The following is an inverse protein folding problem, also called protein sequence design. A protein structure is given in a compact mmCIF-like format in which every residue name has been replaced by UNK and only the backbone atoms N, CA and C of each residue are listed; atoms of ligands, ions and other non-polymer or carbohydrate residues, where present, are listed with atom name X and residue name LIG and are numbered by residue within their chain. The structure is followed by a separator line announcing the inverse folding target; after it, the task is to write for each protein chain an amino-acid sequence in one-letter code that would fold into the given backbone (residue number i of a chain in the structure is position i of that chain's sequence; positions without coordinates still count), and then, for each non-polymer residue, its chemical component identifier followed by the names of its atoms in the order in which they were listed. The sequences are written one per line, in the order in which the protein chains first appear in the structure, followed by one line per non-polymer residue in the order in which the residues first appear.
data_IF_780416964631
#
_entry.id   IF_780416964631
#
_cell.length_a   1.000
_cell.length_b   1.000
_cell.length_c   1.000
_cell.angle_alpha   90.00
_cell.angle_beta   90.00
_cell.angle_gamma   90.00
#
_symmetry.space_group_name_H-M   'P 1'
#
loop_
_entity.id
_entity.type
_entity.pdbx_description
1 polymer ?
#
# COMPACT_ATOMS: atom_id res chain seq x y z
N UNK A 1 -24.13 -31.48 4.90
CA UNK A 1 -23.92 -29.76 4.45
C UNK A 1 -22.93 -29.08 3.65
N UNK A 2 -23.57 -28.22 2.80
CA UNK A 2 -22.82 -28.02 1.81
C UNK A 2 -21.81 -26.59 2.38
N UNK A 3 -20.83 -26.39 1.67
CA UNK A 3 -19.98 -25.48 2.80
C UNK A 3 -18.93 -24.56 1.25
N UNK A 4 -19.33 -23.24 1.58
CA UNK A 4 -18.94 -22.27 0.28
C UNK A 4 -18.13 -21.67 1.02
N UNK A 5 -16.81 -21.31 -0.21
CA UNK A 5 -15.88 -20.35 0.09
C UNK A 5 -16.42 -19.06 0.24
N UNK A 6 -15.42 -18.48 0.71
CA UNK A 6 -15.81 -17.01 1.20
C UNK A 6 -16.18 -15.75 0.15
N UNK A 7 -17.01 -14.83 -0.12
CA UNK A 7 -16.92 -14.19 -1.05
C UNK A 7 -16.56 -12.95 -0.58
N UNK A 8 -15.90 -12.67 0.99
CA UNK A 8 -15.44 -11.83 1.26
C UNK A 8 -14.39 -11.86 2.66
N UNK A 9 -13.56 -11.72 3.11
CA UNK A 9 -13.57 -11.94 4.35
C UNK A 9 -14.25 -11.14 5.77
N UNK A 10 -14.99 -10.06 5.31
CA UNK A 10 -15.65 -9.49 6.96
C UNK A 10 -16.09 -11.00 7.79
N UNK A 11 -16.97 -11.65 6.64
CA UNK A 11 -18.43 -12.83 7.86
C UNK A 11 -17.37 -13.07 9.02
N UNK A 12 -15.69 -13.70 8.63
CA UNK A 12 -14.78 -14.01 9.63
C UNK A 12 -14.80 -13.11 10.81
N UNK A 13 -14.74 -12.19 10.39
CA UNK A 13 -14.66 -11.14 11.50
C UNK A 13 -15.87 -11.03 12.73
N UNK A 14 -17.38 -11.18 11.92
CA UNK A 14 -18.89 -10.60 12.58
C UNK A 14 -18.41 -12.51 13.51
N UNK A 15 -18.81 -13.24 12.80
CA UNK A 15 -18.87 -14.83 13.58
C UNK A 15 -17.29 -14.75 14.92
N UNK A 16 -16.45 -13.85 14.83
CA UNK A 16 -15.36 -14.06 15.99
C UNK A 16 -15.59 -12.56 16.82
N UNK A 17 -16.50 -11.82 16.76
CA UNK A 17 -16.50 -10.75 17.34
C UNK A 17 -16.50 -10.83 18.77
N UNK A 18 -17.45 -12.04 19.44
CA UNK A 18 -17.35 -12.18 20.80
C UNK A 18 -16.26 -12.81 21.37
N UNK A 19 -15.09 -13.66 20.66
CA UNK A 19 -14.10 -14.11 21.28
C UNK A 19 -13.12 -13.03 20.76
N UNK A 20 -12.92 -12.05 20.45
CA UNK A 20 -12.32 -10.94 20.31
C UNK A 20 -12.45 -10.05 20.77
N UNK A 21 -13.57 -9.80 21.34
CA UNK A 21 -13.76 -8.63 22.32
C UNK A 21 -13.41 -9.28 24.14
N UNK A 22 -13.61 -10.64 24.18
CA UNK A 22 -13.73 -11.05 25.62
C UNK A 22 -11.92 -11.59 25.54
N UNK A 23 -11.40 -11.82 24.56
CA UNK A 23 -9.69 -11.82 24.30
C UNK A 23 -8.71 -10.72 24.83
N UNK A 24 -9.13 -9.58 23.79
CA UNK A 24 -8.67 -8.49 23.67
C UNK A 24 -8.63 -7.18 25.09
N UNK A 25 -9.97 -7.54 25.69
CA UNK A 25 -10.23 -6.53 26.47
C UNK A 25 -10.51 -4.89 26.20
N UNK A 26 -10.48 -5.32 24.58
CA UNK A 26 -11.14 -3.74 23.56
C UNK A 26 -13.17 -3.00 24.43
N UNK A 27 -12.77 -2.07 24.25
CA UNK A 27 -13.85 -1.18 24.43
C UNK A 27 -14.18 -0.70 22.99
N UNK A 28 -15.55 -1.00 23.24
CA UNK A 28 -16.65 0.29 21.90
C UNK A 28 -15.86 1.23 22.16
N UNK A 29 -15.31 2.66 21.17
CA UNK A 29 -15.36 1.89 19.87
C UNK A 29 -14.29 0.90 19.45
N UNK A 30 -13.65 -0.12 18.69
CA UNK A 30 -12.58 -0.79 18.35
C UNK A 30 -12.70 -1.41 16.86
N UNK A 31 -11.89 -1.79 15.88
CA UNK A 31 -11.56 -2.92 14.77
C UNK A 31 -10.92 -3.75 15.02
N UNK A 32 -11.79 -4.70 13.73
CA UNK A 32 -10.91 -5.51 13.69
C UNK A 32 -10.60 -6.04 12.41
N UNK A 33 -9.53 -6.37 11.70
CA UNK A 33 -9.01 -6.13 10.84
C UNK A 33 -8.40 -7.53 10.05
N UNK A 34 -8.60 -7.99 8.64
CA UNK A 34 -8.08 -9.03 8.32
C UNK A 34 -7.58 -8.96 6.92
N UNK A 35 -6.41 -9.58 6.69
CA UNK A 35 -5.96 -9.82 4.96
C UNK A 35 -6.40 -11.18 4.52
N UNK A 36 -6.83 -11.34 3.67
CA UNK A 36 -6.83 -12.60 3.05
C UNK A 36 -7.65 -12.92 1.97
N UNK A 37 -7.80 -14.29 0.83
CA UNK A 37 -8.56 -14.37 0.00
C UNK A 37 -9.71 -13.85 0.06
N UNK A 38 -10.35 -14.00 -0.91
CA UNK A 38 -12.10 -14.28 -1.38
C UNK A 38 -12.34 -14.47 -2.26
N UNK A 39 -13.16 -15.28 -2.63
CA UNK A 39 -14.00 -16.07 -3.93
C UNK A 39 -15.56 -15.92 -4.34
N UNK A 40 -15.30 -15.20 -6.02
CA UNK A 40 -16.63 -14.48 -6.45
C UNK A 40 -16.28 -15.73 -7.75
N UNK A 41 -17.51 -16.31 -7.51
CA UNK A 41 -17.86 -16.84 -9.38
C UNK A 41 -17.89 -16.14 -10.24
N UNK A 42 -17.34 -15.59 -10.46
CA UNK A 42 -17.61 -14.57 -11.81
C UNK A 42 -17.67 -15.32 -13.09
N UNK A 43 -18.29 -15.46 -13.70
CA UNK A 43 -19.20 -15.54 -15.22
C UNK A 43 -17.99 -14.88 -16.11
N UNK A 44 -17.46 -14.22 -16.12
CA UNK A 44 -16.40 -13.53 -17.04
C UNK A 44 -15.44 -12.45 -16.79
N UNK A 45 -14.35 -13.20 -16.75
CA UNK A 45 -13.11 -13.00 -16.01
C UNK A 45 -12.42 -11.94 -17.06
N UNK A 46 -12.57 -10.77 -16.84
CA UNK A 46 -12.46 -9.76 -18.05
C UNK A 46 -11.50 -8.58 -17.26
N UNK A 47 -10.47 -7.95 -18.30
CA UNK A 47 -9.87 -6.52 -17.33
C UNK A 47 -8.54 -6.84 -16.29
N UNK A 48 -8.03 -8.12 -16.52
CA UNK A 48 -7.02 -8.02 -15.17
C UNK A 48 -7.72 -8.57 -14.03
N UNK A 49 -6.91 -7.60 -13.40
CA UNK A 49 -7.22 -7.93 -11.67
C UNK A 49 -8.35 -7.24 -11.42
N UNK A 50 -9.73 -6.74 -11.93
CA UNK A 50 -10.54 -6.02 -11.82
C UNK A 50 -11.60 -7.16 -11.23
N UNK A 51 -11.61 -7.89 -12.49
CA UNK A 51 -12.75 -9.35 -12.47
C UNK A 51 -12.53 -10.45 -12.82
N UNK A 52 -11.86 -10.80 -10.80
CA UNK A 52 -10.97 -12.55 -10.66
C UNK A 52 -11.92 -13.06 -10.00
N UNK A 53 -11.93 -14.49 -10.31
CA UNK A 53 -12.59 -15.58 -9.25
C UNK A 53 -11.97 -15.87 -8.46
N UNK A 54 -10.55 -15.47 -7.56
CA UNK A 54 -9.92 -15.17 -6.54
C UNK A 54 -9.25 -14.18 -6.44
N UNK A 55 -9.08 -13.38 -5.40
CA UNK A 55 -8.14 -12.22 -4.80
C UNK A 55 -8.31 -11.66 -3.80
N UNK A 56 -7.35 -11.16 -3.29
CA UNK A 56 -7.02 -10.92 -1.73
C UNK A 56 -7.94 -9.59 -1.36
N UNK A 57 -8.27 -9.64 0.11
CA UNK A 57 -8.77 -7.98 0.79
C UNK A 57 -7.93 -7.74 1.92
N UNK A 58 -8.14 -6.67 1.87
CA UNK A 58 -7.74 -6.08 3.37
C UNK A 58 -9.16 -5.79 3.81
N UNK A 59 -9.73 -5.72 4.83
CA UNK A 59 -11.31 -5.92 5.35
C UNK A 59 -11.00 -5.35 7.01
N UNK A 60 -11.63 -4.08 7.40
CA UNK A 60 -11.10 -4.11 8.62
C UNK A 60 -13.23 -3.42 9.00
N UNK A 61 -13.50 -4.08 10.12
CA UNK A 61 -15.13 -3.60 10.82
C UNK A 61 -14.68 -3.27 11.87
N UNK A 62 -15.07 -2.13 11.76
CA UNK A 62 -15.01 -1.00 13.03
C UNK A 62 -16.36 -0.95 13.91
N UNK A 63 -16.41 -1.51 15.12
CA UNK A 63 -17.67 -1.64 16.08
C UNK A 63 -17.32 -0.32 16.38
N UNK A 64 -18.65 0.43 16.60
CA UNK A 64 -19.10 1.34 17.44
C UNK A 64 -20.40 1.38 18.04
N UNK A 65 -20.52 2.62 18.94
CA UNK A 65 -22.20 2.55 19.68
C UNK A 65 -23.15 2.94 18.73
N UNK A 66 -24.13 2.35 18.55
CA UNK A 66 -25.39 3.29 17.81
C UNK A 66 -25.62 4.23 18.41
N UNK A 67 -25.46 5.37 17.46
CA UNK A 67 -25.66 6.85 17.52
C UNK A 67 -24.28 7.56 17.18
N UNK A 68 -23.04 7.18 17.30
CA UNK A 68 -22.05 7.84 17.29
C UNK A 68 -21.27 7.39 15.47
N UNK A 69 -22.16 6.14 14.65
CA UNK A 69 -21.72 5.42 13.81
C UNK A 69 -21.61 6.68 12.60
N UNK A 70 -22.20 7.46 12.26
CA UNK A 70 -22.16 8.53 10.88
C UNK A 70 -20.84 9.85 11.49
N UNK A 71 -20.47 9.82 12.88
CA UNK A 71 -19.44 10.48 13.14
C UNK A 71 -17.89 9.99 12.73
N UNK A 72 -17.80 8.93 13.31
CA UNK A 72 -16.76 7.55 13.14
C UNK A 72 -16.71 7.01 11.77
N UNK A 73 -18.22 6.91 10.50
CA UNK A 73 -17.72 6.84 9.41
C UNK A 73 -16.88 8.26 8.46
N UNK A 74 -17.37 9.32 9.00
CA UNK A 74 -16.93 10.17 8.35
C UNK A 74 -15.41 10.51 8.53
N UNK A 75 -14.90 9.74 9.92
CA UNK A 75 -13.56 9.89 10.45
C UNK A 75 -12.65 8.86 9.74
N UNK A 76 -13.70 7.89 9.26
CA UNK A 76 -12.68 6.43 8.95
C UNK A 76 -12.75 7.12 7.04
N UNK A 77 -13.92 7.32 6.37
CA UNK A 77 -13.73 8.05 5.00
C UNK A 77 -12.74 9.41 4.95
N UNK A 78 -12.50 10.48 5.87
CA UNK A 78 -11.26 10.63 5.31
C UNK A 78 -9.97 9.95 5.71
N UNK A 79 -9.93 9.17 7.20
CA UNK A 79 -8.41 8.44 6.97
C UNK A 79 -7.84 7.42 5.72
N UNK A 80 -9.22 6.70 5.33
CA UNK A 80 -8.33 6.06 4.54
C UNK A 80 -7.89 6.88 3.09
N UNK A 81 -8.65 7.62 2.48
CA UNK A 81 -8.71 8.59 1.82
C UNK A 81 -7.14 9.41 2.02
N UNK A 82 -7.35 9.36 3.22
CA UNK A 82 -5.56 10.14 3.53
C UNK A 82 -4.45 8.92 3.42
N UNK A 83 -4.79 7.83 3.84
CA UNK A 83 -4.01 6.32 3.25
C UNK A 83 -3.62 6.24 2.30
N UNK A 84 -4.65 6.28 1.22
CA UNK A 84 -4.19 6.43 -0.13
C UNK A 84 -3.04 7.37 -0.87
N UNK A 85 -3.43 8.01 -0.46
CA UNK A 85 -2.27 9.34 -0.27
C UNK A 85 -0.54 9.23 0.35
N UNK A 86 -0.83 8.88 1.78
CA UNK A 86 0.30 8.29 2.52
C UNK A 86 1.02 7.26 1.64
N UNK A 87 0.35 6.47 0.81
CA UNK A 87 1.43 5.48 0.24
C UNK A 87 1.90 5.66 -1.35
N UNK A 88 1.82 6.91 -1.92
CA UNK A 88 2.03 7.82 -2.47
C UNK A 88 1.73 8.10 -3.74
N UNK A 89 0.22 7.66 -3.35
CA UNK A 89 -0.62 8.09 -4.37
C UNK A 89 -1.01 9.56 -4.86
N UNK A 90 -0.55 9.78 -6.09
CA UNK A 90 -1.17 11.39 -6.55
C UNK A 90 -2.30 11.54 -5.92
N UNK A 91 -3.13 13.26 -5.27
CA UNK A 91 -4.19 13.16 -5.02
C UNK A 91 -5.26 13.59 -6.51
N UNK A 92 -4.25 14.14 -7.13
CA UNK A 92 -5.27 14.23 -8.81
C UNK A 92 -6.31 13.32 -9.47
N UNK A 93 -5.22 11.95 -9.12
CA UNK A 93 -6.04 10.77 -9.38
C UNK A 93 -6.88 9.88 -8.69
N UNK A 94 -7.07 10.09 -7.42
CA UNK A 94 -8.21 10.09 -6.33
C UNK A 94 -9.17 11.09 -6.37
N UNK A 95 -10.72 9.91 -6.33
CA UNK A 95 -11.44 10.65 -6.15
C UNK A 95 -12.76 9.94 -4.75
N UNK A 96 -13.53 10.60 -4.35
CA UNK A 96 -14.55 9.90 -3.94
C UNK A 96 -15.88 10.14 -4.80
N UNK A 97 -16.21 8.68 -4.68
CA UNK A 97 -17.81 8.43 -5.52
C UNK A 97 -18.95 8.03 -4.75
N UNK A 98 -19.64 9.06 -4.30
CA UNK A 98 -20.88 8.74 -3.50
C UNK A 98 -22.04 7.48 -3.98
N UNK A 99 -22.31 6.78 -3.17
CA UNK A 99 -22.94 5.53 -4.39
C UNK A 99 -24.89 6.05 -4.53
N UNK A 100 -25.12 6.35 -5.06
CA UNK A 100 -26.87 6.85 -5.84
C UNK A 100 -27.65 6.09 -4.09
N UNK A 101 -28.28 6.81 -3.74
CA UNK A 101 -29.43 6.49 -2.84
C UNK A 101 -30.39 5.23 -3.12
N UNK A 102 -30.81 5.01 -4.58
CA UNK A 102 -31.26 3.37 -5.34
C UNK A 102 -30.25 2.38 -5.64
N UNK A 103 -29.05 2.51 -5.73
CA UNK A 103 -27.82 1.46 -5.43
C UNK A 103 -27.40 1.31 -4.12
N UNK A 104 -27.70 2.05 -2.95
CA UNK A 104 -27.13 1.73 -1.75
C UNK A 104 -27.19 -0.16 -1.23
N UNK A 105 -26.18 -0.68 -1.23
CA UNK A 105 -26.72 -2.23 -0.93
C UNK A 105 -27.58 -2.61 0.21
N UNK A 106 -27.97 -3.34 0.33
CA UNK A 106 -29.52 -3.12 1.24
C UNK A 106 -28.93 -3.31 3.09
N UNK A 107 -27.50 -3.37 3.43
CA UNK A 107 -27.26 -3.63 4.74
C UNK A 107 -26.79 -1.94 5.00
N UNK A 108 -26.15 -1.09 3.49
CA UNK A 108 -25.74 0.02 4.20
C UNK A 108 -26.37 1.41 4.17
N UNK A 109 -26.26 1.94 5.07
CA UNK A 109 -26.54 3.25 5.65
C UNK A 109 -26.23 4.29 4.78
N UNK A 110 -25.05 4.73 4.54
CA UNK A 110 -24.10 5.68 3.90
C UNK A 110 -22.90 5.09 3.31
N UNK A 111 -22.62 4.99 2.34
CA UNK A 111 -21.50 3.89 1.27
C UNK A 111 -20.79 5.35 0.55
N UNK A 112 -19.40 5.01 0.25
CA UNK A 112 -18.85 5.88 -0.40
C UNK A 112 -18.08 4.85 -1.13
N UNK A 113 -17.16 4.66 -2.58
CA UNK A 113 -16.17 4.33 -3.33
C UNK A 113 -14.64 5.14 -2.90
N UNK A 114 -13.59 5.07 -2.94
CA UNK A 114 -12.38 5.80 -3.28
C UNK A 114 -12.36 4.98 -4.42
N UNK A 115 -12.36 5.87 -5.37
CA UNK A 115 -12.00 5.49 -6.56
C UNK A 115 -10.30 6.15 -7.17
N UNK A 116 -9.65 5.29 -8.22
CA UNK A 116 -8.62 5.87 -8.39
C UNK A 116 -8.83 5.68 -10.54
N UNK A 117 -7.82 7.04 -10.80
CA UNK A 117 -8.09 6.98 -11.89
C UNK A 117 -7.06 5.94 -13.35
N UNK A 118 -7.56 4.93 -13.41
CA UNK A 118 -6.48 3.93 -14.09
C UNK A 118 -6.41 4.42 -15.69
N UNK A 119 -5.69 3.80 -16.54
CA UNK A 119 -5.75 3.54 -18.28
C UNK A 119 -7.22 3.33 -18.25
N UNK A 120 -7.84 2.84 -17.49
CA UNK A 120 -9.56 2.37 -18.52
C UNK A 120 -10.48 2.89 -17.41
N UNK A 121 -9.91 4.21 -17.10
CA UNK A 121 -11.40 5.18 -16.61
C UNK A 121 -11.19 5.11 -15.08
N UNK A 122 -11.91 5.91 -14.10
CA UNK A 122 -12.30 4.90 -12.86
C UNK A 122 -12.81 4.02 -12.91
N UNK A 123 -12.25 3.61 -11.71
CA UNK A 123 -12.29 2.27 -11.00
C UNK A 123 -12.43 2.34 -9.69
N UNK A 124 -13.14 1.31 -8.72
CA UNK A 124 -12.71 1.18 -6.93
C UNK A 124 -11.95 0.26 -7.08
N UNK A 125 -11.34 1.00 -5.52
CA UNK A 125 -10.30 0.83 -5.04
C UNK A 125 -10.16 0.16 -3.65
N UNK A 126 -11.38 0.96 -2.96
CA UNK A 126 -11.69 0.85 -1.97
C UNK A 126 -13.39 0.99 -1.48
N UNK A 127 -14.07 0.65 -0.73
CA UNK A 127 -15.17 0.69 -0.35
C UNK A 127 -15.52 0.84 0.91
N UNK A 128 -16.63 1.95 1.29
CA UNK A 128 -16.45 2.47 3.20
C UNK A 128 -17.91 2.50 3.30
N UNK A 129 -18.11 1.53 4.21
CA UNK A 129 -19.76 1.29 4.37
C UNK A 129 -20.04 2.23 6.00
N UNK A 130 -21.32 2.26 6.29
CA UNK A 130 -21.73 2.10 7.18
C UNK A 130 -23.03 1.29 7.42
N UNK A 131 -22.59 -0.17 8.10
CA UNK A 131 -23.56 -1.16 7.81
C UNK A 131 -24.74 -1.22 8.80
N UNK A 132 -24.73 -0.57 9.89
CA UNK A 132 -25.02 -0.54 11.23
C UNK A 132 -25.39 -1.50 11.70
N UNK A 133 -26.29 -2.39 12.62
CA UNK A 133 -26.26 -3.69 13.37
C UNK A 133 -26.46 -4.61 12.06
N UNK A 134 -26.64 -4.72 11.04
CA UNK A 134 -27.29 -5.76 9.93
C UNK A 134 -26.50 -6.83 10.50
N UNK A 135 -25.29 -7.05 10.28
CA UNK A 135 -24.52 -7.98 10.18
C UNK A 135 -24.29 -8.64 11.35
N UNK A 136 -24.03 -8.61 12.73
CA UNK A 136 -24.09 -8.92 13.85
C UNK A 136 -25.69 -8.98 14.59
N UNK A 137 -26.46 -8.14 14.22
CA UNK A 137 -27.91 -9.22 14.51
C UNK A 137 -28.52 -9.93 13.61
N UNK A 138 -27.67 -9.96 12.25
CA UNK A 138 -28.45 -11.74 11.43
C UNK A 138 -27.59 -12.63 12.29
N UNK A 139 -26.28 -12.54 12.56
CA UNK A 139 -25.57 -13.42 13.38
C UNK A 139 -25.97 -13.59 14.56
N UNK A 140 -26.50 -13.33 15.12
CA UNK A 140 -27.08 -13.26 16.83
C UNK A 140 -28.82 -14.05 16.71
N UNK A 141 -29.36 -13.65 15.21
CA UNK A 141 -30.73 -14.11 14.68
C UNK A 141 -30.29 -15.93 14.77
N UNK A 142 -29.32 -16.21 13.36
CA UNK A 142 -29.63 -17.18 13.03
C UNK A 142 -28.41 -18.27 13.94
N UNK A 143 -27.80 -17.93 14.41
CA UNK A 143 -26.87 -18.70 15.46
C UNK A 143 -27.41 -18.69 16.95
N UNK A 144 -28.44 -18.33 17.40
CA UNK A 144 -28.75 -17.94 18.83
C UNK A 144 -27.64 -17.49 19.90
N UNK A 145 -26.83 -17.38 19.65
CA UNK A 145 -25.94 -16.23 20.19
C UNK A 145 -26.15 -14.82 20.12
N UNK A 146 -25.68 -14.37 21.45
CA UNK A 146 -25.57 -13.01 21.96
C UNK A 146 -24.70 -12.26 21.33
N UNK A 147 -24.59 -11.12 20.65
CA UNK A 147 -23.60 -10.37 19.40
C UNK A 147 -23.51 -9.05 20.22
N UNK A 148 -24.15 -8.94 21.30
CA UNK A 148 -24.20 -7.55 22.07
C UNK A 148 -22.95 -7.50 22.90
N UNK A 149 -22.58 -6.00 23.09
CA UNK A 149 -21.65 -5.44 23.52
C UNK A 149 -22.52 -4.86 24.95
N UNK A 150 -21.70 -4.74 26.36
CA UNK A 150 -21.83 -4.54 27.53
C UNK A 150 -20.85 -3.12 28.01
N UNK A 151 -21.49 -1.98 27.56
CA UNK A 151 -21.31 -0.79 28.11
C UNK A 151 -20.92 -0.65 29.55
N UNK A 152 -19.69 -0.79 30.07
CA UNK A 152 -19.69 -0.55 31.80
C UNK A 152 -19.72 1.08 32.04
N UNK A 153 -20.24 2.27 31.28
CA UNK A 153 -20.12 3.16 31.47
C UNK A 153 -21.57 3.59 31.68
N UNK A 154 -22.66 2.94 30.72
CA UNK A 154 -23.79 3.19 31.12
C UNK A 154 -24.52 2.43 31.10
N UNK A 155 -23.90 1.21 31.48
CA UNK A 155 -24.70 0.28 31.80
C UNK A 155 -25.43 -0.86 30.72
N UNK A 156 -25.80 -0.55 29.87
CA UNK A 156 -26.46 -0.62 29.01
C UNK A 156 -25.69 -2.03 28.22
N UNK A 157 -26.90 -2.86 27.46
CA UNK A 157 -26.37 -3.79 26.44
C UNK A 157 -26.77 -3.30 24.65
N UNK A 158 -26.24 -3.38 24.25
CA UNK A 158 -26.96 -3.08 22.47
C UNK A 158 -25.47 -4.12 21.44
N UNK A 159 -26.39 -3.86 20.41
CA UNK A 159 -25.50 -4.78 19.02
C UNK A 159 -24.92 -3.48 18.57
N UNK A 160 -23.31 -3.51 18.61
CA UNK A 160 -22.44 -2.38 17.96
C UNK A 160 -23.05 -2.11 16.48
N UNK A 161 -22.87 -1.11 15.89
CA UNK A 161 -23.04 -0.61 14.54
C UNK A 161 -21.66 -0.85 14.01
N UNK A 162 -21.62 -1.42 12.69
CA UNK A 162 -20.39 -1.63 12.01
C UNK A 162 -19.71 -0.29 11.16
N UNK A 163 -19.00 0.47 10.89
CA UNK A 163 -17.82 0.94 10.08
C UNK A 163 -17.31 0.02 9.34
N UNK A 164 -17.48 0.04 8.21
CA UNK A 164 -16.34 -1.04 7.26
C UNK A 164 -15.64 -0.13 6.48
N UNK A 165 -14.38 -0.34 6.13
CA UNK A 165 -13.32 0.16 5.11
C UNK A 165 -12.89 -1.61 4.56
N UNK A 166 -13.14 -1.72 2.98
CA UNK A 166 -12.70 -2.95 2.77
C UNK A 166 -12.13 -2.48 0.67
N UNK A 167 -11.02 -2.83 0.97
CA UNK A 167 -9.79 -2.60 -0.08
C UNK A 167 -9.38 -4.11 -0.35
N UNK A 168 -9.51 -3.81 -1.94
CA UNK A 168 -9.08 -4.58 -3.07
C UNK A 168 -7.99 -4.58 -2.92
N UNK A 169 -6.45 -5.56 -2.31
CA UNK A 169 -5.58 -5.86 -2.72
C UNK A 169 -4.44 -5.79 -3.32
N UNK A 170 -5.40 -6.32 -4.86
CA UNK A 170 -5.07 -6.38 -6.11
C UNK A 170 -4.99 -5.52 -7.31
N UNK A 171 -6.23 -4.66 -6.65
CA UNK A 171 -6.25 -3.36 -7.32
C UNK A 171 -5.25 -2.55 -6.88
N UNK A 172 -5.04 -1.96 -5.29
CA UNK A 172 -4.03 -1.55 -4.85
C UNK A 172 -2.49 -1.67 -5.49
N UNK A 173 -2.39 -3.09 -5.34
CA UNK A 173 -0.89 -3.12 -6.26
C UNK A 173 -1.06 -2.52 -7.55
N UNK A 174 -2.35 -2.76 -8.55
CA UNK A 174 -2.04 -2.77 -10.07
C UNK A 174 -2.21 -0.71 -10.05
N UNK A 175 -2.87 -0.13 -8.99
CA UNK A 175 -3.03 1.52 -8.55
C UNK A 175 -1.96 1.74 -8.39
N UNK A 176 -1.04 1.88 -7.44
CA UNK A 176 0.40 1.63 -7.46
C UNK A 176 0.99 1.53 -8.80
N UNK A 177 1.19 0.43 -9.13
CA UNK A 177 2.11 0.70 -10.86
C UNK A 177 1.62 1.35 -11.82
N UNK A 178 0.30 1.98 -12.05
CA UNK A 178 -0.08 2.76 -12.50
C UNK A 178 0.32 4.21 -12.48
N UNK A 179 -0.02 4.41 -11.46
CA UNK A 179 0.37 5.52 -10.56
C UNK A 179 1.78 5.88 -10.59
N UNK A 180 2.54 4.83 -10.29
CA UNK A 180 4.23 4.94 -10.46
C UNK A 180 5.09 5.45 -11.85
N UNK A 181 4.08 4.44 -12.98
CA UNK A 181 4.46 4.14 -14.35
C UNK A 181 5.17 5.88 -14.95
N UNK A 182 6.18 6.40 -15.46
CA UNK A 182 6.46 6.94 -15.99
C UNK A 182 7.23 6.46 -17.47
N UNK A 183 7.61 7.72 -18.44
CA UNK A 183 8.37 7.56 -19.20
C UNK A 183 9.17 9.26 -19.50
N UNK A 184 10.47 9.20 -19.26
CA UNK A 184 10.80 10.27 -19.25
C UNK A 184 12.12 10.54 -20.56
N UNK A 185 12.02 11.71 -21.20
CA UNK A 185 13.16 12.15 -22.12
C UNK A 185 14.61 12.53 -20.96
N UNK A 186 15.22 11.65 -21.28
CA UNK A 186 16.51 11.95 -20.52
C UNK A 186 17.91 12.04 -21.62
N UNK A 187 19.08 12.47 -21.54
CA UNK A 187 20.34 13.11 -22.01
C UNK A 187 20.87 11.07 -22.32
N UNK A 188 21.11 11.16 -23.99
CA UNK A 188 21.35 9.96 -24.53
C UNK A 188 22.99 9.98 -24.56
N UNK A 189 23.60 8.95 -24.76
CA UNK A 189 25.18 8.51 -24.95
C UNK A 189 26.01 9.34 -26.17
N UNK A 190 25.28 10.01 -27.12
CA UNK A 190 26.05 10.69 -27.58
C UNK A 190 25.70 12.12 -27.20
N UNK A 191 26.54 13.61 -27.16
CA UNK A 191 26.41 14.75 -26.83
C UNK A 191 24.91 15.55 -27.98
N UNK A 192 23.74 15.95 -27.44
CA UNK A 192 22.75 16.28 -27.76
C UNK A 192 21.84 15.14 -28.17
N UNK A 193 22.06 13.67 -27.85
CA UNK A 193 21.05 12.64 -28.28
C UNK A 193 20.18 12.83 -26.79
N UNK A 194 18.82 12.32 -27.11
CA UNK A 194 17.89 12.19 -26.20
C UNK A 194 17.16 10.92 -26.17
N UNK A 195 17.45 10.47 -25.43
CA UNK A 195 16.82 9.07 -24.95
C UNK A 195 15.37 8.94 -23.90
N UNK A 196 14.51 7.92 -24.19
CA UNK A 196 12.85 7.52 -23.26
C UNK A 196 13.84 6.39 -22.20
N UNK A 197 13.10 6.82 -21.35
CA UNK A 197 13.36 6.17 -19.99
C UNK A 197 12.38 5.88 -19.41
N UNK A 198 12.28 4.36 -19.11
CA UNK A 198 10.85 3.80 -18.49
C UNK A 198 11.03 3.96 -16.82
N UNK A 199 10.35 4.71 -16.00
CA UNK A 199 10.92 4.38 -14.33
C UNK A 199 9.68 4.12 -13.50
N UNK A 200 9.66 3.09 -12.59
CA UNK A 200 8.49 3.04 -11.46
C UNK A 200 8.42 3.98 -10.65
N UNK A 201 7.69 5.12 -10.50
CA UNK A 201 8.15 6.46 -9.61
C UNK A 201 7.44 6.59 -7.92
N UNK A 202 7.30 4.92 -7.81
CA UNK A 202 6.49 4.36 -6.56
C UNK A 202 7.13 4.63 -5.35
N UNK A 203 6.16 5.15 -4.47
CA UNK A 203 6.70 5.43 -2.43
C UNK A 203 8.14 4.65 -2.24
N UNK A 204 9.23 4.95 -2.00
CA UNK A 204 9.94 3.70 -1.28
C UNK A 204 9.73 3.04 -0.94
N UNK A 205 9.04 3.09 0.53
CA UNK A 205 8.47 1.95 1.20
C UNK A 205 7.79 0.64 0.28
N UNK A 206 7.29 1.11 -0.97
CA UNK A 206 6.99 0.17 -1.41
C UNK A 206 7.66 -0.49 -2.26
N UNK A 207 8.82 0.08 -2.80
CA UNK A 207 9.50 -0.74 -4.12
C UNK A 207 10.28 -2.28 -3.56
N UNK A 208 9.74 -3.17 -4.42
CA UNK A 208 10.17 -4.35 -4.22
C UNK A 208 12.16 -4.44 -3.56
N UNK A 209 12.51 -3.74 -4.21
CA UNK A 209 14.08 -3.27 -3.67
C UNK A 209 14.13 -2.38 -3.03
N UNK A 210 14.85 -1.40 -2.49
CA UNK A 210 15.33 -0.47 -1.79
C UNK A 210 16.36 0.09 -2.25
N UNK A 211 17.58 -1.10 -2.08
CA UNK A 211 18.88 -0.49 -2.70
C UNK A 211 19.61 -1.03 -3.95
N UNK A 212 20.16 -1.12 -4.42
CA UNK A 212 20.88 -1.43 -5.85
C UNK A 212 22.99 -1.13 -5.42
N UNK A 213 23.25 -2.69 -4.60
CA UNK A 213 24.77 -2.12 -4.78
C UNK A 213 25.54 -2.76 -5.92
N UNK A 214 25.94 -1.69 -6.02
CA UNK A 214 27.36 -2.24 -7.40
C UNK A 214 28.59 -1.69 -7.42
N UNK A 215 29.74 -2.66 -7.74
CA UNK A 215 30.76 -2.39 -7.91
C UNK A 215 30.93 -1.84 -9.05
N UNK A 216 31.88 -0.76 -9.32
CA UNK A 216 32.06 0.53 -10.71
C UNK A 216 32.60 -0.77 -11.93
N UNK A 217 33.26 -1.64 -11.30
CA UNK A 217 34.10 -2.68 -12.37
C UNK A 217 33.87 -3.88 -11.65
N UNK A 218 34.34 -4.76 -12.35
CA UNK A 218 34.54 -6.37 -11.65
C UNK A 218 36.16 -6.29 -11.29
N UNK A 219 36.44 -5.97 -9.73
CA UNK A 219 37.66 -5.82 -9.27
C UNK A 219 37.43 -5.90 -7.58
N UNK A 220 38.66 -7.57 -7.19
CA UNK A 220 37.76 -7.75 -6.33
C UNK A 220 37.52 -6.90 -4.95
N UNK A 221 38.89 -5.65 -4.92
CA UNK A 221 38.71 -4.53 -4.20
C UNK A 221 37.26 -3.94 -3.93
N UNK A 222 36.65 -3.75 -4.79
CA UNK A 222 35.24 -3.18 -4.97
C UNK A 222 34.18 -3.77 -4.89
N UNK A 223 34.43 -5.00 -4.93
CA UNK A 223 33.68 -6.08 -4.87
C UNK A 223 33.38 -6.50 -3.35
N UNK A 224 34.78 -6.67 -2.82
CA UNK A 224 34.66 -6.48 -1.26
C UNK A 224 33.45 -6.04 -0.71
N UNK A 225 34.09 -4.20 -0.81
CA UNK A 225 33.62 -3.26 -0.50
C UNK A 225 31.82 -3.33 -0.45
N UNK A 226 31.97 -3.40 -1.90
CA UNK A 226 30.47 -3.43 -2.27
C UNK A 226 29.45 -4.71 -1.61
N UNK A 227 29.96 -5.84 -0.82
CA UNK A 227 29.49 -6.55 -0.36
C UNK A 227 29.49 -6.54 1.33
N UNK A 228 30.41 -6.27 1.78
CA UNK A 228 30.35 -5.05 2.97
C UNK A 228 29.00 -4.36 3.03
N UNK A 229 29.09 -3.12 2.42
CA UNK A 229 27.90 -2.34 2.55
C UNK A 229 26.79 -3.38 1.93
N UNK A 230 26.29 -4.61 1.54
CA UNK A 230 25.28 -5.38 0.72
C UNK A 230 24.99 -5.79 1.92
N UNK A 231 25.45 -6.50 3.03
CA UNK A 231 25.79 -7.12 4.08
C UNK A 231 24.87 -6.42 5.44
N UNK A 232 25.30 -5.43 5.71
CA UNK A 232 25.05 -4.47 6.04
C UNK A 232 23.82 -3.46 6.23
N UNK A 233 23.02 -3.62 4.81
CA UNK A 233 21.56 -2.25 3.99
C UNK A 233 20.81 -3.68 4.26
N UNK A 234 21.85 -4.90 4.33
CA UNK A 234 20.48 -6.11 3.72
C UNK A 234 19.82 -6.44 5.08
N UNK A 235 20.17 -6.12 6.95
CA UNK A 235 19.65 -6.14 7.74
C UNK A 235 18.68 -5.24 8.05
N UNK A 236 18.24 -4.06 7.41
CA UNK A 236 17.11 -3.04 7.50
C UNK A 236 16.06 -3.13 6.26
N UNK A 237 16.78 -3.33 4.95
CA UNK A 237 16.47 -3.09 3.83
C UNK A 237 16.12 -4.33 2.82
N UNK A 238 14.93 -4.49 1.72
CA UNK A 238 15.40 -5.15 0.81
C UNK A 238 16.51 -5.25 -0.47
N UNK A 239 17.71 -5.39 -0.17
CA UNK A 239 18.97 -5.04 -1.39
C UNK A 239 19.16 -5.92 -2.42
N UNK A 240 19.79 -5.71 -3.26
CA UNK A 240 20.36 -6.01 -4.80
C UNK A 240 21.45 -5.96 -4.83
N UNK A 241 22.51 -6.91 -4.80
CA UNK A 241 23.99 -6.88 -5.58
C UNK A 241 23.81 -6.79 -7.00
N UNK A 242 24.52 -6.65 -7.78
CA UNK A 242 24.71 -6.40 -9.06
C UNK A 242 25.96 -6.12 -9.41
N UNK A 243 26.74 -6.86 -10.69
CA UNK A 243 28.36 -6.76 -10.97
C UNK A 243 28.11 -7.08 -12.54
N UNK A 244 27.18 -7.08 -13.15
CA UNK A 244 26.88 -7.70 -14.48
C UNK A 244 26.11 -6.43 -15.02
N UNK A 245 27.43 -6.32 -16.21
CA UNK A 245 27.33 -5.24 -17.68
C UNK A 245 27.41 -3.75 -16.68
N UNK A 246 27.37 -3.00 -17.78
CA UNK A 246 27.66 -1.06 -17.45
C UNK A 246 26.93 -0.57 -16.52
N UNK A 247 27.10 -0.14 -15.51
CA UNK A 247 26.78 0.95 -15.06
C UNK A 247 25.07 1.13 -14.84
N UNK A 248 24.96 2.39 -16.00
CA UNK A 248 24.21 2.96 -16.78
C UNK A 248 23.23 1.97 -17.28
N UNK A 249 23.46 0.62 -17.93
CA UNK A 249 22.47 -0.72 -17.73
C UNK A 249 21.96 -1.43 -16.30
N UNK A 250 22.87 -1.15 -15.22
CA UNK A 250 22.40 -1.21 -14.04
C UNK A 250 20.96 -0.44 -13.71
N UNK A 251 21.80 0.77 -13.56
CA UNK A 251 20.58 1.31 -13.04
C UNK A 251 19.58 1.41 -13.89
N UNK A 252 19.58 1.52 -14.87
CA UNK A 252 18.07 1.54 -16.14
C UNK A 252 17.53 0.16 -15.15
N UNK A 253 17.91 -1.05 -15.32
CA UNK A 253 17.05 -1.98 -14.97
C UNK A 253 16.45 -1.49 -13.53
N UNK A 254 16.95 -0.94 -12.35
CA UNK A 254 16.51 -0.82 -10.98
C UNK A 254 15.54 0.19 -11.76
N UNK A 255 15.52 1.43 -12.11
CA UNK A 255 14.66 2.62 -12.30
C UNK A 255 13.47 1.57 -13.24
N UNK A 256 13.46 0.99 -13.76
CA UNK A 256 12.04 -0.09 -14.11
C UNK A 256 11.61 -0.90 -13.25
N UNK A 257 12.46 -1.67 -12.17
CA UNK A 257 11.79 -2.24 -11.26
C UNK A 257 11.16 -1.36 -9.91
N UNK A 258 11.86 -0.06 -10.30
CA UNK A 258 11.05 1.00 -9.09
C UNK A 258 12.25 1.42 -7.71
N UNK A 259 13.05 0.58 -7.59
CA UNK A 259 14.26 0.81 -7.29
C UNK A 259 15.07 2.58 -6.51
N UNK A 260 14.64 2.82 -5.37
CA UNK A 260 14.56 4.19 -5.55
C UNK A 260 16.29 4.38 -5.19
N UNK A 261 17.19 3.69 -4.42
CA UNK A 261 18.64 3.67 -4.10
C UNK A 261 18.97 3.16 -5.12
N UNK A 262 20.65 3.29 -5.80
CA UNK A 262 21.80 2.83 -6.10
C UNK A 262 22.62 3.48 -5.59
N UNK A 263 23.60 2.81 -4.83
CA UNK A 263 24.85 2.68 -4.21
C UNK A 263 25.55 2.04 -4.91
N UNK A 264 26.90 3.08 -5.48
CA UNK A 264 27.88 2.55 -6.58
C UNK A 264 29.14 3.07 -5.69
N UNK A 265 30.02 1.38 -5.87
CA UNK A 265 31.49 2.04 -5.32
C UNK A 265 32.45 1.81 -6.01
N UNK A 266 33.43 2.96 -5.92
CA UNK A 266 34.23 3.43 -7.00
C UNK A 266 35.76 3.31 -6.88
N UNK A 267 36.65 3.57 -7.48
CA UNK A 267 38.11 3.48 -6.95
C UNK A 267 38.28 4.71 -5.47
N UNK A 268 37.95 5.73 -6.25
CA UNK A 268 38.26 6.90 -5.49
C UNK A 268 37.38 6.62 -3.91
N UNK A 269 36.18 5.89 -3.84
CA UNK A 269 36.09 5.96 -2.82
C UNK A 269 36.45 5.04 -1.71
N UNK A 270 37.53 3.84 -2.28
CA UNK A 270 38.18 3.15 -1.79
C UNK A 270 39.15 4.25 -0.50
N UNK A 271 39.70 4.70 -1.19
CA UNK A 271 40.78 6.24 -0.43
C UNK A 271 39.95 6.60 0.62
N UNK A 272 38.92 7.42 -0.16
CA UNK A 272 38.42 8.70 0.61
C UNK A 272 36.91 7.65 1.36
N UNK A 273 37.02 6.60 1.55
CA UNK A 273 35.84 5.73 2.60
C UNK A 273 34.59 6.20 1.86
N UNK A 274 34.05 6.68 0.81
CA UNK A 274 32.90 6.76 0.51
C UNK A 274 32.16 6.26 -0.82
N UNK A 275 30.87 6.21 -0.81
CA UNK A 275 30.06 5.68 -2.02
C UNK A 275 29.93 6.65 -2.92
N UNK A 276 29.20 6.65 -4.14
CA UNK A 276 28.30 7.36 -5.10
C UNK A 276 26.49 6.87 -4.51
N UNK A 277 25.46 7.70 -3.98
CA UNK A 277 24.62 6.97 -3.94
C UNK A 277 23.78 7.83 -4.66
N UNK A 278 22.66 6.78 -5.82
CA UNK A 278 22.17 7.79 -6.88
C UNK A 278 20.53 7.81 -6.30
N UNK A 279 19.40 8.78 -6.96
CA UNK A 279 18.67 8.70 -6.60
C UNK A 279 17.56 8.03 -7.70
N UNK A 280 16.71 7.49 -8.05
CA UNK A 280 16.01 6.70 -9.19
C UNK A 280 15.13 8.08 -9.72
N UNK A 281 14.56 9.20 -8.74
CA UNK A 281 13.62 9.90 -9.41
C UNK A 281 14.75 11.37 -10.01
N UNK A 282 14.87 11.64 -9.61
CA UNK A 282 16.28 13.16 -9.75
C UNK A 282 17.33 12.49 -10.77
N UNK A 283 17.42 11.37 -10.85
CA UNK A 283 19.07 11.02 -10.91
C UNK A 283 20.54 11.78 -10.73
N UNK A 284 19.76 12.16 -9.92
CA UNK A 284 20.92 13.21 -8.21
C UNK A 284 22.37 11.99 -8.30
N UNK A 285 23.18 12.21 -8.04
CA UNK A 285 24.24 11.37 -7.81
C UNK A 285 24.82 12.31 -7.03
N UNK A 286 25.40 11.69 -5.51
CA UNK A 286 25.78 12.45 -4.58
C UNK A 286 27.15 11.65 -3.73
N UNK A 287 28.25 11.88 -3.54
CA UNK A 287 29.35 11.07 -2.54
C UNK A 287 28.63 10.83 -1.03
N UNK A 288 28.53 10.03 -0.45
CA UNK A 288 28.80 9.97 0.93
C UNK A 288 29.33 9.17 1.39
N UNK A 289 29.81 9.33 2.96
CA UNK A 289 30.54 8.54 3.40
C UNK A 289 29.68 6.87 3.85
N UNK A 290 30.56 6.11 3.67
CA UNK A 290 30.18 4.39 3.94
C UNK A 290 29.44 4.57 5.22
N UNK A 291 30.00 4.17 6.03
CA UNK A 291 28.67 4.03 7.67
C UNK A 291 27.85 5.05 7.73
N UNK A 292 27.44 6.66 6.66
CA UNK A 292 26.20 7.05 6.55
C UNK A 292 25.14 6.74 5.83
N UNK A 293 25.24 5.51 4.74
CA UNK A 293 24.29 5.21 3.59
C UNK A 293 23.01 4.94 4.15
N UNK A 294 23.23 3.97 5.47
CA UNK A 294 21.90 3.53 5.93
C UNK A 294 20.92 4.68 6.60
N UNK A 295 21.81 6.09 7.19
CA UNK A 295 20.82 7.38 7.53
C UNK A 295 20.24 8.08 6.68
N UNK A 296 20.90 7.94 4.91
CA UNK A 296 21.15 8.75 3.75
C UNK A 296 19.75 8.49 3.28
N UNK A 297 19.41 6.89 3.28
CA UNK A 297 18.32 6.17 3.02
C UNK A 297 17.58 6.74 3.73
N UNK A 298 17.10 6.13 5.03
CA UNK A 298 16.10 6.38 6.07
C UNK A 298 15.70 7.89 5.73
N UNK A 299 16.29 8.79 5.81
CA UNK A 299 15.97 10.06 5.77
C UNK A 299 15.25 10.42 4.48
N UNK A 300 15.78 10.34 3.33
CA UNK A 300 15.44 10.42 2.48
C UNK A 300 13.64 9.52 1.54
N UNK A 301 13.59 8.64 2.21
CA UNK A 301 12.82 7.63 1.99
C UNK A 301 11.70 8.53 3.33
N UNK A 302 11.98 9.32 4.14
CA UNK A 302 10.37 9.35 5.42
C UNK A 302 10.42 11.22 4.40
N UNK A 303 11.28 12.15 3.79
CA UNK A 303 11.11 13.32 3.15
C UNK A 303 11.00 12.89 1.67
N UNK A 304 10.13 11.64 0.85
CA UNK A 304 9.83 11.44 -0.51
C UNK A 304 8.40 11.89 -0.03
N UNK A 305 8.00 12.29 -1.36
CA UNK A 305 7.01 13.04 -1.76
C UNK A 305 6.50 12.69 -3.62
N UNK A 306 5.09 12.29 -3.79
CA UNK A 306 5.03 12.34 -5.88
C UNK A 306 5.32 14.15 -6.11
N UNK A 307 5.27 13.77 -7.60
CA UNK A 307 5.57 14.82 -8.44
C UNK A 307 4.75 15.50 -8.64
N UNK A 308 3.36 14.94 -7.91
CA UNK A 308 2.51 16.01 -8.03
C UNK A 308 1.68 16.39 -6.40
N UNK A 309 2.53 17.31 -5.56
CA UNK A 309 2.13 17.17 -3.93
C UNK A 309 0.70 18.55 -4.07
N UNK A 310 -0.17 17.95 -3.08
CA UNK A 310 -1.69 19.05 -2.83
C UNK A 310 -1.35 20.17 -3.29
N UNK A 311 -2.29 20.84 -3.79
CA UNK A 311 -2.35 22.35 -4.11
C UNK A 311 -2.44 23.19 -2.60
N UNK A 312 -1.27 23.60 -2.26
CA UNK A 312 -1.03 24.46 -1.07
C UNK A 312 -0.35 23.48 0.06
N UNK A 313 0.70 22.36 -0.45
CA UNK A 313 1.78 22.05 0.86
C UNK A 313 2.67 22.85 0.58
#
# INVERSE_FOLDING_TARGET
SEVYIRPETAQGIFVNFVNALNTTRQQVPFGIAQIGKAFRNEVVARQFVFRMREFEQMEMQYFVKPGTDSEEYQRWKQERFNWHKSIGIRPSKLRFHDHPEDKLAHYAKEAVDVQYEFPIGWQEVEGIHNRTDFDLGAHQKFSGKKMEYFDPRTQERYIPYVVETSVGLDRTLLMVLCDAYREEEVPGEKEGSVETRTVLKMHPRLAPITAGIFPLIKKPELQEVARKIYEELAEDYKVLYDEKGSIGKRYRRLDEAGTPFCITVDFDGLEDQTVTIRERDTMQQERIAFDKVGEVIRSRMKNWAPDDPEPGS
#
